data_IF_623090430882
#
_entry.id   IF_623090430882
#
_cell.length_a   1.000
_cell.length_b   1.000
_cell.length_c   1.000
_cell.angle_alpha   90.00
_cell.angle_beta   90.00
_cell.angle_gamma   90.00
#
_symmetry.space_group_name_H-M   'P 1'
#
loop_
_entity.id
_entity.type
_entity.pdbx_description
1 polymer ?
#
# COMPACT_ATOMS: atom_id res chain seq x y z
N UNK A 1 40.25 4.57 -18.00
CA UNK A 1 39.17 5.31 -17.85
C UNK A 1 37.55 5.04 -16.87
N UNK A 2 37.86 6.30 -16.37
CA UNK A 2 37.02 6.35 -15.26
C UNK A 2 35.65 6.69 -15.75
N UNK A 3 34.62 5.79 -15.73
CA UNK A 3 33.34 6.34 -15.74
C UNK A 3 32.49 6.75 -14.61
N UNK A 4 32.36 7.95 -14.72
CA UNK A 4 31.65 9.19 -14.06
C UNK A 4 29.98 8.82 -14.34
N UNK A 5 29.80 7.60 -13.01
CA UNK A 5 28.57 7.60 -12.79
C UNK A 5 27.41 9.32 -12.48
N UNK A 6 27.01 9.64 -13.60
CA UNK A 6 26.38 10.16 -13.58
C UNK A 6 24.97 10.40 -12.20
N UNK A 7 25.30 10.71 -11.45
CA UNK A 7 23.85 10.87 -10.61
C UNK A 7 23.08 11.62 -11.39
N UNK A 8 22.31 10.92 -11.99
CA UNK A 8 20.80 11.52 -12.53
C UNK A 8 19.49 11.10 -11.49
N UNK A 9 19.43 12.58 -10.36
CA UNK A 9 18.40 11.72 -9.37
C UNK A 9 17.19 12.04 -10.47
N UNK A 10 16.19 11.41 -9.76
CA UNK A 10 14.36 10.99 -10.78
C UNK A 10 13.70 12.23 -10.86
N UNK A 11 13.95 12.47 -12.40
CA UNK A 11 12.61 13.59 -12.12
C UNK A 11 11.51 13.40 -11.99
N UNK A 12 10.83 14.14 -11.45
CA UNK A 12 9.99 14.26 -10.51
C UNK A 12 8.34 13.38 -11.06
N UNK A 13 8.72 13.79 -12.74
CA UNK A 13 7.01 13.61 -13.09
C UNK A 13 6.92 11.98 -13.61
N UNK A 14 7.92 11.31 -13.57
CA UNK A 14 8.25 9.71 -14.36
C UNK A 14 7.84 8.93 -13.83
N UNK A 15 8.44 8.58 -12.62
CA UNK A 15 7.48 7.43 -11.40
C UNK A 15 7.90 5.74 -12.41
N UNK A 16 8.97 5.85 -13.47
CA UNK A 16 9.49 4.99 -14.35
C UNK A 16 10.65 5.05 -14.29
N UNK A 17 11.13 3.38 -14.29
CA UNK A 17 12.71 3.34 -14.86
C UNK A 17 13.14 3.89 -16.15
N UNK A 18 14.32 4.42 -15.84
CA UNK A 18 14.99 4.82 -17.08
C UNK A 18 15.66 4.12 -18.01
N UNK A 19 15.70 2.46 -17.68
CA UNK A 19 16.34 0.93 -18.58
C UNK A 19 15.21 0.38 -19.36
N UNK A 20 13.76 0.63 -18.78
CA UNK A 20 12.64 -0.15 -19.77
C UNK A 20 11.38 0.74 -19.59
N UNK A 21 11.36 1.23 -19.14
CA UNK A 21 10.05 2.19 -19.31
C UNK A 21 8.69 1.91 -18.24
N UNK A 22 9.19 1.24 -17.41
CA UNK A 22 8.17 0.87 -16.34
C UNK A 22 7.91 0.84 -15.40
N UNK A 23 6.72 1.11 -14.31
CA UNK A 23 6.60 1.65 -13.66
C UNK A 23 7.33 1.24 -12.34
N UNK A 24 7.90 2.25 -11.34
CA UNK A 24 8.72 1.74 -10.36
C UNK A 24 7.77 1.09 -9.47
N UNK A 25 6.72 0.79 -9.20
CA UNK A 25 5.59 0.12 -8.56
C UNK A 25 6.11 -1.46 -9.40
N UNK A 26 6.32 -1.42 -10.80
CA UNK A 26 6.73 -2.90 -11.37
C UNK A 26 7.78 -3.52 -11.21
N UNK A 27 8.92 -2.68 -10.64
CA UNK A 27 10.23 -3.01 -10.24
C UNK A 27 10.21 -3.03 -8.31
N UNK A 28 8.59 -3.09 -7.73
CA UNK A 28 8.84 -3.11 -6.85
C UNK A 28 8.08 -4.47 -5.94
N UNK A 29 9.20 -5.58 -6.24
CA UNK A 29 8.81 -7.13 -5.20
C UNK A 29 8.40 -6.74 -4.03
N UNK A 30 7.99 -5.38 -3.70
CA UNK A 30 7.88 -5.06 -1.71
C UNK A 30 6.99 -6.46 -1.17
N UNK A 31 7.26 -6.74 -0.24
CA UNK A 31 5.57 -7.85 0.33
C UNK A 31 5.28 -7.13 1.28
N UNK A 32 3.77 -7.83 1.61
CA UNK A 32 2.71 -6.89 2.92
C UNK A 32 3.73 -6.47 4.11
N UNK A 33 4.99 -6.98 4.28
CA UNK A 33 5.17 -6.72 5.76
C UNK A 33 6.23 -5.75 5.09
N UNK A 34 7.38 -5.39 4.53
CA UNK A 34 7.53 -3.70 4.16
C UNK A 34 6.88 -3.01 3.73
N UNK A 35 5.88 -3.08 2.83
CA UNK A 35 4.49 -1.94 2.79
C UNK A 35 4.16 -1.79 4.13
N UNK A 36 3.48 -2.42 5.03
CA UNK A 36 3.42 -2.51 6.44
C UNK A 36 4.21 -1.37 7.56
N UNK A 37 5.33 -1.96 7.34
CA UNK A 37 6.52 -1.12 7.79
C UNK A 37 6.31 0.51 7.21
N UNK A 38 6.77 0.98 6.22
CA UNK A 38 6.41 2.05 5.22
C UNK A 38 5.56 2.95 5.82
N UNK A 39 3.35 2.30 5.64
CA UNK A 39 2.87 3.27 5.83
C UNK A 39 2.97 3.01 7.29
N UNK A 40 3.47 2.41 8.05
CA UNK A 40 3.49 2.30 9.27
C UNK A 40 4.06 3.15 10.14
N UNK A 41 5.24 4.35 9.53
CA UNK A 41 6.13 5.14 9.40
C UNK A 41 5.66 6.43 9.22
N UNK A 42 4.93 6.05 7.74
CA UNK A 42 4.09 7.15 7.15
C UNK A 42 3.07 8.02 8.04
N UNK A 43 2.12 7.05 8.96
CA UNK A 43 0.74 7.80 9.58
C UNK A 43 1.56 7.91 10.89
N UNK A 44 2.35 7.49 11.65
CA UNK A 44 2.94 7.38 12.90
C UNK A 44 2.87 8.81 13.73
N UNK A 45 3.06 9.50 12.72
CA UNK A 45 2.54 10.94 13.46
C UNK A 45 1.36 12.00 13.03
N UNK A 46 0.83 10.96 12.40
CA UNK A 46 -0.75 11.51 11.40
C UNK A 46 -1.63 11.45 12.00
N UNK A 47 -2.72 11.93 11.90
CA UNK A 47 -3.73 12.41 12.65
C UNK A 47 -4.71 10.30 12.46
N UNK A 48 -3.71 9.71 11.33
CA UNK A 48 -4.07 8.40 11.41
C UNK A 48 -3.37 7.61 12.17
N UNK A 49 -2.68 7.36 12.81
CA UNK A 49 -1.57 6.97 13.98
C UNK A 49 -2.24 5.85 14.47
N UNK A 50 -4.00 5.80 14.84
CA UNK A 50 -4.70 4.85 15.06
C UNK A 50 -4.71 4.26 14.13
N UNK A 51 -4.34 3.70 13.15
CA UNK A 51 -4.10 2.30 12.00
C UNK A 51 -2.84 1.86 11.83
N UNK A 52 -2.48 2.44 12.83
CA UNK A 52 -0.56 1.58 13.11
C UNK A 52 -0.71 1.05 14.52
N UNK A 53 -0.04 -0.16 14.56
CA UNK A 53 0.32 -0.59 15.97
C UNK A 53 1.54 -0.75 15.92
N UNK A 54 2.35 -0.31 17.47
CA UNK A 54 3.74 -0.54 18.15
C UNK A 54 4.19 -2.25 17.95
N UNK A 55 5.27 -2.38 17.19
CA UNK A 55 6.32 -3.74 17.46
C UNK A 55 6.91 -3.62 18.61
N UNK A 56 6.32 -4.86 19.65
CA UNK A 56 7.14 -5.02 20.53
C UNK A 56 8.86 -5.70 20.55
N UNK A 57 9.45 -5.20 20.99
CA UNK A 57 10.83 -5.05 20.77
C UNK A 57 11.50 -3.91 19.46
N UNK A 58 10.90 -3.59 18.77
CA UNK A 58 10.89 -3.09 17.78
C UNK A 58 11.73 -1.38 18.01
N UNK A 59 12.29 -1.36 18.63
CA UNK A 59 12.89 -0.17 19.43
C UNK A 59 11.64 1.36 18.70
N UNK A 60 10.75 1.09 18.73
CA UNK A 60 9.87 1.94 18.27
C UNK A 60 9.07 1.88 17.26
N UNK A 61 9.28 1.00 16.16
CA UNK A 61 9.08 0.37 15.11
C UNK A 61 7.26 0.60 15.15
N UNK A 62 6.85 1.33 14.02
CA UNK A 62 4.86 1.10 14.24
C UNK A 62 5.26 0.13 12.62
N UNK A 63 3.70 -0.75 12.81
CA UNK A 63 3.36 -1.77 11.61
C UNK A 63 2.08 -1.08 11.36
N UNK A 64 1.56 -0.84 10.14
CA UNK A 64 0.21 -0.41 9.59
C UNK A 64 -0.80 -2.29 10.10
N UNK A 65 -1.72 -1.61 10.46
CA UNK A 65 -3.02 -2.27 10.64
C UNK A 65 -3.69 -2.92 9.40
N UNK A 66 -3.02 -3.72 8.92
CA UNK A 66 -3.78 -3.60 7.29
C UNK A 66 -5.23 -4.35 7.71
N UNK A 67 -6.30 -3.67 7.25
CA UNK A 67 -7.66 -4.03 7.28
C UNK A 67 -8.24 -5.27 6.18
N UNK A 68 -7.84 -6.45 6.47
CA UNK A 68 -8.49 -7.42 6.34
C UNK A 68 -9.84 -8.13 5.92
N UNK A 69 -10.63 -8.11 5.33
CA UNK A 69 -11.71 -8.48 5.55
C UNK A 69 -12.49 -10.35 4.84
N UNK A 70 -12.51 -11.21 6.02
CA UNK A 70 -12.50 -12.26 5.57
C UNK A 70 -14.04 -12.62 5.52
N UNK A 71 -14.43 -13.04 4.41
CA UNK A 71 -15.43 -13.43 4.18
C UNK A 71 -16.14 -15.06 3.98
N UNK A 72 -17.02 -15.83 4.96
CA UNK A 72 -16.84 -17.19 4.71
C UNK A 72 -18.42 -17.33 4.07
N UNK A 73 -18.95 -17.76 3.35
CA UNK A 73 -19.65 -17.73 2.66
C UNK A 73 -20.44 -19.38 2.71
N UNK A 74 -21.91 -19.93 3.53
CA UNK A 74 -22.02 -21.32 3.24
C UNK A 74 -21.87 -21.72 2.22
N UNK A 75 -21.39 -22.56 1.48
CA UNK A 75 -22.38 -23.61 0.58
C UNK A 75 -23.07 -24.55 0.92
N UNK A 76 -24.16 -24.24 0.25
CA UNK A 76 -26.11 -25.18 0.94
C UNK A 76 -25.66 -26.26 -0.08
N UNK A 77 -24.62 -27.60 0.03
CA UNK A 77 -24.62 -28.63 -0.73
C UNK A 77 -25.42 -29.36 0.85
N UNK A 78 -26.37 -29.98 -0.58
CA UNK A 78 -27.43 -31.00 0.82
C UNK A 78 -26.60 -32.43 1.66
N UNK A 79 -25.30 -32.52 0.95
CA UNK A 79 -24.41 -33.65 1.68
C UNK A 79 -23.83 -33.69 2.77
N UNK A 80 -23.12 -32.01 2.79
CA UNK A 80 -22.04 -32.20 3.66
C UNK A 80 -22.04 -30.34 3.68
N UNK A 81 -22.04 -29.66 4.83
CA UNK A 81 -22.09 -28.12 5.11
C UNK A 81 -20.54 -27.80 4.64
N UNK A 82 -20.61 -26.71 3.57
CA UNK A 82 -19.04 -26.60 2.61
C UNK A 82 -18.53 -25.24 3.22
N UNK A 83 -17.86 -24.50 4.09
CA UNK A 83 -18.13 -23.50 3.80
C UNK A 83 -16.70 -22.66 2.89
N UNK A 84 -16.93 -21.65 1.84
CA UNK A 84 -16.01 -21.20 1.32
C UNK A 84 -15.60 -19.65 1.60
N UNK A 85 -14.01 -19.88 2.19
CA UNK A 85 -13.76 -18.39 3.26
C UNK A 85 -12.95 -17.69 1.58
N UNK A 86 -13.29 -16.91 1.37
CA UNK A 86 -12.41 -15.42 0.79
C UNK A 86 -11.99 -14.43 1.73
N UNK A 87 -10.74 -14.53 1.49
CA UNK A 87 -10.12 -13.32 1.61
C UNK A 87 -10.23 -12.05 0.82
N UNK A 88 -10.06 -10.83 1.66
CA UNK A 88 -9.95 -9.65 0.79
C UNK A 88 -8.62 -8.48 1.72
N UNK A 89 -7.66 -8.36 0.46
CA UNK A 89 -6.41 -7.55 1.35
C UNK A 89 -6.56 -6.18 1.81
N UNK A 90 -7.87 -5.47 1.40
CA UNK A 90 -7.86 -4.35 2.09
C UNK A 90 -9.89 -4.19 2.17
N UNK A 91 -10.43 -3.91 3.26
CA UNK A 91 -11.33 -3.02 3.08
C UNK A 91 -11.55 -1.74 3.84
N UNK A 92 -12.62 -1.19 3.89
CA UNK A 92 -12.64 0.27 4.51
C UNK A 92 -12.55 -0.01 5.84
N UNK A 93 -11.70 1.05 6.23
CA UNK A 93 -11.81 1.27 7.92
C UNK A 93 -13.11 1.86 8.87
N UNK A 94 -13.47 1.02 9.70
CA UNK A 94 -14.32 1.41 10.63
C UNK A 94 -15.65 1.22 10.36
N UNK A 95 -15.99 0.17 9.19
CA UNK A 95 -17.27 -0.55 8.71
C UNK A 95 -17.44 -1.79 9.07
N UNK A 96 -18.77 -2.04 9.29
CA UNK A 96 -19.16 -3.36 9.59
C UNK A 96 -18.97 -4.33 8.55
N UNK A 97 -19.05 -5.59 8.09
CA UNK A 97 -18.61 -6.42 7.39
C UNK A 97 -19.94 -6.47 6.12
N UNK A 98 -20.98 -6.04 6.79
CA UNK A 98 -22.45 -5.87 5.86
C UNK A 98 -22.23 -5.08 4.77
N UNK A 99 -21.69 -3.61 5.14
CA UNK A 99 -21.40 -2.76 4.80
C UNK A 99 -20.06 -2.32 3.79
N UNK A 100 -19.02 -3.49 4.34
CA UNK A 100 -17.57 -3.09 3.88
C UNK A 100 -18.27 -3.91 2.65
N UNK A 101 -19.04 -5.15 2.44
CA UNK A 101 -19.11 -6.37 1.35
C UNK A 101 -20.09 -5.11 0.41
N UNK A 102 -21.34 -4.65 0.77
CA UNK A 102 -22.10 -3.98 -0.02
C UNK A 102 -21.36 -2.29 -0.66
N UNK A 103 -19.84 -2.29 -0.15
CA UNK A 103 -19.30 -1.55 -0.78
C UNK A 103 -18.19 -1.82 -1.99
N UNK A 104 -17.57 -2.70 -1.73
CA UNK A 104 -17.24 -4.04 -2.95
C UNK A 104 -17.67 -4.36 -4.03
N UNK A 105 -19.53 -4.49 -3.66
CA UNK A 105 -20.40 -4.77 -4.46
C UNK A 105 -20.64 -3.80 -5.81
N UNK A 106 -20.19 -2.48 -5.14
CA UNK A 106 -20.07 -1.09 -6.07
C UNK A 106 -18.80 -1.49 -7.15
N UNK A 107 -17.74 -1.70 -7.25
CA UNK A 107 -17.05 -2.31 -8.34
C UNK A 107 -16.77 -3.83 -9.01
N UNK A 108 -16.49 -2.96 -10.26
CA UNK A 108 -16.82 -4.58 -11.03
C UNK A 108 -15.49 -5.82 -10.25
N UNK A 109 -16.27 -6.91 -10.18
CA UNK A 109 -15.26 -8.01 -9.66
C UNK A 109 -13.59 -8.18 -9.80
N UNK A 110 -13.64 -7.63 -11.05
CA UNK A 110 -12.40 -7.86 -11.81
C UNK A 110 -11.20 -6.88 -10.76
N UNK A 111 -12.02 -5.93 -9.84
CA UNK A 111 -10.99 -4.85 -9.22
C UNK A 111 -11.31 -4.95 -7.76
N UNK A 112 -12.03 -6.22 -7.42
CA UNK A 112 -12.13 -6.46 -5.98
C UNK A 112 -11.15 -6.70 -5.77
N UNK A 113 -10.47 -6.40 -4.36
CA UNK A 113 -9.55 -6.96 -3.81
C UNK A 113 -8.77 -8.26 -3.18
N UNK A 114 -9.53 -9.10 -3.92
CA UNK A 114 -9.34 -10.62 -2.94
C UNK A 114 -7.90 -11.11 -3.41
N UNK A 115 -7.46 -11.51 -2.37
CA UNK A 115 -5.98 -12.26 -2.17
C UNK A 115 -5.90 -13.15 -3.54
N UNK A 116 -4.59 -12.86 -3.66
CA UNK A 116 -3.98 -13.31 -5.32
C UNK A 116 -4.72 -13.08 -6.42
N UNK A 117 -5.71 -12.11 -6.31
CA UNK A 117 -6.33 -12.14 -7.81
C UNK A 117 -5.38 -10.62 -8.33
N UNK A 118 -5.74 -10.18 -9.57
CA UNK A 118 -5.37 -9.25 -10.28
C UNK A 118 -6.10 -7.99 -9.76
N UNK A 119 -6.85 -8.07 -9.14
CA UNK A 119 -7.38 -6.49 -8.36
C UNK A 119 -6.95 -6.07 -6.69
N UNK A 120 -6.35 -7.14 -6.43
CA UNK A 120 -5.44 -6.70 -4.95
C UNK A 120 -4.14 -6.46 -5.81
N UNK A 121 -3.84 -6.82 -6.60
CA UNK A 121 -2.26 -6.15 -7.47
C UNK A 121 -2.55 -5.11 -7.83
N UNK A 122 -3.87 -4.52 -8.33
CA UNK A 122 -3.49 -3.28 -9.05
C UNK A 122 -4.13 -2.37 -8.30
N UNK A 123 -5.28 -2.32 -6.84
CA UNK A 123 -4.99 -1.80 -5.87
C UNK A 123 -3.62 -1.23 -5.47
N UNK A 124 -2.56 -2.17 -5.02
CA UNK A 124 -1.32 -2.26 -4.12
C UNK A 124 -0.53 -1.45 -5.05
N UNK A 125 -0.72 -0.88 -6.39
CA UNK A 125 -0.29 -0.56 -7.77
C UNK A 125 -0.65 0.91 -7.69
N UNK A 126 -1.89 0.92 -7.18
CA UNK A 126 -2.56 2.90 -7.32
C UNK A 126 -2.28 3.09 -5.84
N UNK A 127 -1.98 2.50 -4.87
CA UNK A 127 -1.50 2.66 -3.57
C UNK A 127 -0.17 3.71 -3.47
N UNK A 128 0.81 2.84 -4.45
CA UNK A 128 1.95 3.13 -4.15
C UNK A 128 2.36 4.22 -5.48
N UNK A 129 1.28 4.47 -6.30
CA UNK A 129 1.62 5.61 -7.70
C UNK A 129 0.96 6.54 -6.66
N UNK A 130 -0.44 6.69 -5.88
CA UNK A 130 -0.64 7.97 -5.17
C UNK A 130 -0.04 8.47 -4.37
N UNK A 131 0.98 8.10 -3.75
CA UNK A 131 2.25 8.67 -2.46
C UNK A 131 3.45 9.13 -3.31
N UNK A 132 3.67 10.16 -3.00
CA UNK A 132 4.49 11.67 -3.68
C UNK A 132 6.26 10.21 -3.37
N UNK A 133 7.18 10.37 -3.60
CA UNK A 133 8.30 9.77 -3.66
C UNK A 133 8.63 10.18 -2.29
N UNK A 134 8.57 11.45 -1.50
CA UNK A 134 9.20 11.77 -0.40
C UNK A 134 8.51 11.45 0.42
N UNK A 135 7.54 11.13 0.53
CA UNK A 135 6.42 10.07 1.72
C UNK A 135 7.30 9.00 2.04
N UNK A 136 7.26 7.95 0.97
CA UNK A 136 8.21 7.05 1.06
C UNK A 136 9.25 7.01 1.35
N UNK A 137 10.35 8.03 1.72
CA UNK A 137 11.45 7.92 1.48
C UNK A 137 11.60 9.51 1.81
N UNK A 138 12.22 9.88 3.40
CA UNK A 138 12.19 11.33 3.38
C UNK A 138 14.05 12.32 2.69
N UNK A 139 14.86 10.93 2.55
CA UNK A 139 15.80 11.75 1.81
C UNK A 139 15.79 11.76 -0.13
N UNK A 140 14.52 11.68 -0.16
CA UNK A 140 14.08 11.86 -1.77
C UNK A 140 13.27 13.81 -1.39
N UNK A 141 13.36 14.31 -0.42
CA UNK A 141 12.99 15.42 0.09
C UNK A 141 13.60 16.37 -0.97
N UNK A 142 13.38 17.44 -1.82
CA UNK A 142 14.17 18.36 -2.56
C UNK A 142 13.82 19.47 -1.68
N UNK A 143 14.97 19.69 -1.09
CA UNK A 143 14.26 21.74 -0.12
C UNK A 143 13.96 22.23 -0.99
N UNK A 144 13.04 22.91 -1.38
CA UNK A 144 12.68 24.03 -1.61
C UNK A 144 13.82 25.81 -1.64
N UNK A 145 14.71 25.80 -2.21
CA UNK A 145 15.58 27.20 -2.13
C UNK A 145 14.47 28.46 -1.35
N UNK A 146 13.20 28.62 -1.63
CA UNK A 146 13.03 29.41 -0.60
C UNK A 146 12.19 29.80 0.55
N UNK A 147 12.85 29.23 1.15
CA UNK A 147 12.47 28.75 2.70
C UNK A 147 13.55 29.20 3.60
N UNK A 148 14.84 29.85 2.92
CA UNK A 148 16.25 30.62 3.45
C UNK A 148 15.99 32.01 3.47
N UNK A 149 14.98 33.19 3.45
CA UNK A 149 14.83 34.36 3.32
C UNK A 149 14.13 35.14 4.72
N UNK A 150 13.75 34.46 5.61
CA UNK A 150 13.63 34.81 6.51
C UNK A 150 13.88 34.42 7.89
N UNK A 151 15.25 35.01 8.01
CA UNK A 151 16.22 35.48 9.81
C UNK A 151 15.98 36.70 9.57
#
# INVERSE_FOLDING_TARGET
MSIKQSAGGPHFWRKACTACGCSTVDHAPGNDLDDDQLMGRLLADSPCSHLTAKVKGGGGLRMYKRNRMIVTNPVVSRKDPTFNTTTYDWAPAGLNQKLAMQYMELFPPSQHTVSGTDGALQRRRQLLTQLPAYDQDPMKCKIHPDLQSQT
#
